data_IF_327606444531
#
_entry.id   IF_327606444531
#
_cell.length_a   1.000
_cell.length_b   1.000
_cell.length_c   1.000
_cell.angle_alpha   90.00
_cell.angle_beta   90.00
_cell.angle_gamma   90.00
#
_symmetry.space_group_name_H-M   'P 1'
#
loop_
_entity.id
_entity.type
_entity.pdbx_description
1 polymer ?
#
# COMPACT_ATOMS: atom_id res chain seq x y z
N UNK A 1 36.06 16.11 -11.11
CA UNK A 1 34.75 15.89 -11.97
C UNK A 1 33.27 15.32 -11.92
N UNK A 2 32.39 16.23 -11.48
CA UNK A 2 31.18 16.14 -10.99
C UNK A 2 30.68 15.43 -12.45
N UNK A 3 30.71 14.14 -11.78
CA UNK A 3 29.36 13.27 -13.14
C UNK A 3 28.05 13.87 -12.45
N UNK A 4 27.04 14.99 -13.39
CA UNK A 4 26.07 14.78 -13.40
C UNK A 4 25.20 13.67 -13.25
N UNK A 5 24.72 13.13 -12.22
CA UNK A 5 23.93 12.10 -11.91
C UNK A 5 22.45 12.19 -12.26
N UNK A 6 22.05 12.41 -12.99
CA UNK A 6 20.42 12.56 -13.33
C UNK A 6 20.15 11.96 -12.43
N UNK A 7 18.71 12.30 -12.09
CA UNK A 7 17.86 12.25 -10.78
C UNK A 7 17.51 10.77 -11.04
N UNK A 8 17.04 9.89 -9.99
CA UNK A 8 16.40 8.69 -11.02
C UNK A 8 14.73 9.40 -10.93
N UNK A 9 14.70 8.48 -12.15
CA UNK A 9 13.44 8.75 -12.30
C UNK A 9 12.34 7.98 -11.85
N UNK A 10 10.71 7.87 -11.40
CA UNK A 10 10.05 6.92 -11.29
C UNK A 10 8.19 7.00 -11.56
N UNK A 11 8.01 5.52 -11.69
CA UNK A 11 6.43 5.68 -11.88
C UNK A 11 5.70 5.52 -10.65
N UNK A 12 4.29 6.34 -10.55
CA UNK A 12 3.48 6.28 -9.54
C UNK A 12 2.36 4.94 -10.58
N UNK A 13 2.17 3.77 -9.34
CA UNK A 13 1.32 2.97 -10.03
C UNK A 13 -0.28 2.94 -8.81
N UNK A 14 -0.91 3.41 -9.22
CA UNK A 14 -2.43 3.36 -8.59
C UNK A 14 -3.25 2.77 -9.67
N UNK A 15 -4.37 2.12 -8.69
CA UNK A 15 -5.62 0.90 -9.26
C UNK A 15 -6.75 2.05 -8.55
N UNK A 16 -7.96 1.98 -9.66
CA UNK A 16 -9.25 2.41 -9.06
C UNK A 16 -10.38 1.19 -9.64
N UNK A 17 -11.47 0.95 -9.04
CA UNK A 17 -12.19 0.41 -9.77
C UNK A 17 -14.19 1.25 -9.35
N UNK A 18 -14.84 0.55 -10.11
CA UNK A 18 -16.09 1.00 -10.25
C UNK A 18 -16.61 1.46 -9.03
N UNK A 19 -16.30 1.09 -7.54
CA UNK A 19 -16.86 1.76 -6.21
C UNK A 19 -15.94 2.97 -5.34
N UNK A 20 -15.46 2.95 -6.11
CA UNK A 20 -14.43 4.33 -5.66
C UNK A 20 -15.20 5.42 -5.62
N UNK A 21 -15.20 6.40 -4.87
CA UNK A 21 -16.29 7.91 -4.59
C UNK A 21 -14.98 8.96 -6.06
N UNK A 22 -15.55 9.17 -6.97
CA UNK A 22 -15.01 10.23 -8.02
C UNK A 22 -14.73 11.58 -7.33
N UNK A 23 -14.72 11.99 -6.32
CA UNK A 23 -14.07 13.24 -5.66
C UNK A 23 -12.67 12.22 -4.41
N UNK A 24 -12.91 11.24 -4.14
CA UNK A 24 -11.68 10.78 -3.58
C UNK A 24 -11.05 10.30 -4.49
N UNK A 25 -10.85 9.88 -5.63
CA UNK A 25 -10.01 9.80 -6.79
C UNK A 25 -9.14 10.97 -7.49
N UNK A 26 -10.58 12.18 -7.52
CA UNK A 26 -10.21 13.43 -7.90
C UNK A 26 -8.89 14.08 -6.74
N UNK A 27 -9.06 13.90 -5.08
CA UNK A 27 -8.27 14.00 -4.61
C UNK A 27 -6.97 13.53 -4.41
N UNK A 28 -6.91 12.51 -4.81
CA UNK A 28 -5.84 11.42 -4.69
C UNK A 28 -4.91 11.72 -5.67
N UNK A 29 -5.48 11.65 -7.07
CA UNK A 29 -4.79 12.07 -8.53
C UNK A 29 -3.88 13.82 -8.01
N UNK A 30 -4.97 14.55 -7.87
CA UNK A 30 -4.16 15.77 -7.26
C UNK A 30 -2.87 15.72 -6.45
N UNK A 31 -3.22 14.87 -5.28
CA UNK A 31 -1.94 14.66 -4.46
C UNK A 31 -1.13 14.12 -5.00
N UNK A 32 -0.93 13.23 -5.84
CA UNK A 32 0.24 12.88 -6.72
C UNK A 32 1.05 13.89 -7.83
N UNK A 33 -0.13 14.59 -8.39
CA UNK A 33 0.80 15.59 -9.59
C UNK A 33 1.29 16.88 -8.71
N UNK A 34 0.90 17.05 -7.58
CA UNK A 34 1.29 18.45 -6.76
C UNK A 34 2.39 18.08 -5.35
N UNK A 35 2.87 17.22 -6.01
CA UNK A 35 4.52 16.56 -5.27
C UNK A 35 5.15 17.49 -5.42
N UNK A 36 6.46 17.80 -4.17
CA UNK A 36 7.71 18.35 -4.23
C UNK A 36 8.37 18.25 -5.17
N UNK A 37 8.20 16.72 -5.40
CA UNK A 37 9.24 15.95 -6.45
C UNK A 37 8.02 15.30 -7.19
N UNK A 38 7.77 16.00 -8.72
CA UNK A 38 6.71 15.35 -9.30
C UNK A 38 7.30 13.59 -9.79
N UNK A 39 5.72 13.13 -10.38
CA UNK A 39 6.55 11.60 -10.77
C UNK A 39 6.80 11.91 -12.73
N UNK A 40 7.60 10.83 -12.91
CA UNK A 40 8.14 11.24 -14.53
C UNK A 40 6.74 10.56 -15.24
N UNK A 41 5.94 9.46 -14.07
CA UNK A 41 5.26 8.37 -14.53
C UNK A 41 4.01 8.27 -14.11
N UNK A 42 2.53 8.25 -14.23
CA UNK A 42 1.46 7.81 -13.30
C UNK A 42 0.66 6.59 -13.96
N UNK A 43 1.54 5.68 -13.74
CA UNK A 43 0.50 4.23 -13.86
C UNK A 43 -0.93 4.09 -13.21
N UNK A 44 -2.20 4.45 -14.12
CA UNK A 44 -3.44 4.56 -13.38
C UNK A 44 -4.03 3.33 -14.07
N UNK A 45 -4.76 1.92 -13.14
CA UNK A 45 -4.84 1.07 -13.68
C UNK A 45 -6.74 0.84 -13.46
N UNK A 46 -7.20 0.82 -14.58
CA UNK A 46 -8.52 0.74 -14.19
C UNK A 46 -9.12 -0.75 -14.14
N UNK A 47 -9.36 -1.54 -13.07
CA UNK A 47 -10.08 -2.17 -12.39
C UNK A 47 -10.90 -3.14 -13.25
N UNK A 48 -11.29 -3.29 -14.08
CA UNK A 48 -12.78 -3.14 -14.57
C UNK A 48 -13.67 -2.10 -15.31
N UNK A 49 -14.96 -1.98 -16.06
CA UNK A 49 -15.16 -0.95 -16.49
C UNK A 49 -15.68 -0.09 -15.19
N UNK A 50 -14.98 1.41 -15.22
CA UNK A 50 -15.47 2.61 -14.50
C UNK A 50 -17.02 2.99 -14.62
N UNK A 51 -17.19 3.70 -13.59
CA UNK A 51 -18.47 4.56 -13.81
C UNK A 51 -17.96 6.05 -15.08
N UNK A 52 -19.53 6.53 -15.02
CA UNK A 52 -19.22 7.54 -15.67
C UNK A 52 -18.64 8.71 -15.21
N UNK A 53 -18.94 8.99 -13.89
CA UNK A 53 -18.74 9.95 -12.83
C UNK A 53 -16.93 9.72 -12.66
N UNK A 54 -16.63 8.63 -12.66
CA UNK A 54 -15.20 8.33 -12.67
C UNK A 54 -14.31 8.55 -13.92
N UNK A 55 -14.51 7.61 -15.26
CA UNK A 55 -14.48 8.28 -16.40
C UNK A 55 -14.08 9.46 -16.72
N UNK A 56 -14.95 10.33 -16.24
CA UNK A 56 -14.97 11.49 -16.57
C UNK A 56 -13.72 12.32 -15.65
N UNK A 57 -13.53 11.65 -14.20
CA UNK A 57 -12.62 12.23 -13.66
C UNK A 57 -11.15 12.37 -14.03
N UNK A 58 -10.97 10.40 -14.43
CA UNK A 58 -9.66 10.50 -15.34
C UNK A 58 -9.80 11.00 -16.82
N UNK A 59 -10.77 10.79 -17.44
CA UNK A 59 -10.43 11.76 -18.40
C UNK A 59 -9.85 13.13 -18.18
N UNK A 60 -10.38 13.96 -17.73
CA UNK A 60 -9.57 15.38 -16.90
C UNK A 60 -8.27 15.32 -16.96
N UNK A 61 -8.22 14.15 -15.80
CA UNK A 61 -6.68 14.20 -15.69
C UNK A 61 -5.75 13.55 -16.88
N UNK A 62 -5.73 12.82 -17.57
CA UNK A 62 -5.35 12.69 -18.95
C UNK A 62 -5.35 13.81 -19.45
N UNK A 63 -6.22 14.45 -19.94
CA UNK A 63 -5.72 15.92 -20.59
C UNK A 63 -5.37 16.47 -19.93
N UNK A 64 -4.79 16.71 -18.96
CA UNK A 64 -4.33 18.06 -18.00
C UNK A 64 -2.63 17.27 -17.91
N UNK A 65 -2.63 15.54 -17.72
CA UNK A 65 -1.25 15.73 -17.68
C UNK A 65 -0.50 14.16 -18.44
N UNK A 66 0.19 14.59 -19.38
CA UNK A 66 0.83 14.02 -20.64
C UNK A 66 1.46 12.43 -19.71
N UNK A 67 2.08 12.62 -18.67
CA UNK A 67 2.37 11.45 -18.32
C UNK A 67 1.25 10.92 -17.27
N UNK A 68 0.59 10.67 -16.91
CA UNK A 68 -0.66 9.87 -17.12
C UNK A 68 -1.08 8.82 -17.85
N UNK A 69 -0.72 7.73 -18.23
CA UNK A 69 -1.30 6.32 -18.72
C UNK A 69 -1.91 5.25 -17.79
N UNK A 70 -3.18 5.06 -18.66
CA UNK A 70 -4.26 4.65 -18.67
C UNK A 70 -4.38 3.11 -18.51
N UNK A 71 -4.22 1.80 -17.98
CA UNK A 71 -4.46 0.67 -17.82
C UNK A 71 -5.54 0.38 -17.98
N UNK A 72 -6.57 0.19 -18.91
CA UNK A 72 -7.92 -1.00 -18.90
C UNK A 72 -7.81 -2.54 -18.20
N UNK A 73 -8.24 -2.78 -17.60
CA UNK A 73 -8.72 -4.12 -17.75
C UNK A 73 -10.19 -4.64 -17.64
N UNK A 74 -10.57 -5.79 -18.96
CA UNK A 74 -11.93 -5.99 -19.27
C UNK A 74 -12.81 -6.14 -17.93
N UNK A 75 -12.50 -6.45 -16.95
CA UNK A 75 -13.28 -6.94 -15.59
C UNK A 75 -12.56 -6.38 -14.71
N UNK A 76 -13.27 -6.84 -13.37
CA UNK A 76 -12.63 -6.50 -11.89
C UNK A 76 -11.98 -7.79 -11.85
N UNK A 77 -10.79 -7.74 -11.50
CA UNK A 77 -9.42 -8.91 -10.83
C UNK A 77 -9.23 -8.36 -9.40
N UNK A 78 -9.77 -7.99 -8.70
CA UNK A 78 -9.08 -7.41 -7.56
C UNK A 78 -7.72 -6.90 -7.41
N UNK A 79 -7.42 -6.08 -6.41
CA UNK A 79 -5.90 -5.20 -6.41
C UNK A 79 -4.73 -5.87 -6.45
N UNK A 80 -4.48 -7.01 -6.31
CA UNK A 80 -3.53 -7.78 -6.85
C UNK A 80 -3.13 -7.60 -7.76
N UNK A 81 -4.29 -8.64 -8.88
CA UNK A 81 -4.19 -8.58 -10.66
C UNK A 81 -4.07 -7.19 -10.69
N UNK A 82 -4.86 -6.23 -10.29
CA UNK A 82 -4.88 -5.28 -11.50
C UNK A 82 -3.24 -4.27 -10.97
N UNK A 83 -2.59 -4.11 -9.77
CA UNK A 83 -0.98 -4.01 -9.92
C UNK A 83 -0.17 -4.51 -10.02
N UNK A 84 -0.28 -6.40 -10.29
CA UNK A 84 0.15 -7.01 -11.14
C UNK A 84 0.20 -6.59 -12.72
N UNK A 85 -0.40 -6.21 -13.05
CA UNK A 85 -0.53 -5.56 -14.52
C UNK A 85 -0.34 -4.69 -14.87
N UNK A 86 -0.87 -3.65 -14.12
CA UNK A 86 0.00 -1.72 -14.17
C UNK A 86 1.46 -2.02 -13.88
N UNK A 87 2.14 -2.66 -13.14
CA UNK A 87 3.83 -2.92 -12.89
C UNK A 87 4.51 -3.21 -13.98
N UNK A 88 3.65 -3.89 -15.13
CA UNK A 88 4.35 -4.38 -16.33
C UNK A 88 4.35 -3.12 -17.07
N UNK A 89 3.40 -2.29 -16.92
CA UNK A 89 3.49 -0.68 -17.53
C UNK A 89 4.28 0.58 -16.70
N UNK A 90 4.59 0.07 -15.46
CA UNK A 90 5.85 0.86 -14.88
C UNK A 90 7.00 0.93 -16.40
N UNK A 91 7.79 2.12 -16.67
CA UNK A 91 8.90 2.20 -17.37
C UNK A 91 10.06 2.31 -16.18
N UNK A 92 10.23 2.79 -15.02
CA UNK A 92 10.80 3.10 -14.26
C UNK A 92 11.48 2.32 -13.46
N UNK A 93 12.79 2.31 -12.96
CA UNK A 93 13.06 1.06 -11.73
C UNK A 93 12.65 1.34 -10.55
N UNK A 94 12.09 2.69 -10.01
CA UNK A 94 11.36 2.62 -9.08
C UNK A 94 10.25 3.33 -9.43
N UNK A 95 9.04 2.61 -8.12
CA UNK A 95 7.76 2.64 -7.97
C UNK A 95 7.30 3.05 -7.08
N UNK A 96 6.36 4.00 -7.19
CA UNK A 96 5.75 4.89 -5.75
C UNK A 96 4.06 3.84 -6.19
N UNK A 97 3.89 3.29 -4.92
CA UNK A 97 2.50 2.90 -4.85
C UNK A 97 1.60 4.32 -4.41
N UNK A 98 0.36 4.39 -4.66
CA UNK A 98 -0.72 4.84 -4.19
C UNK A 98 -2.14 4.32 -4.32
N UNK A 99 -3.22 4.47 -3.36
CA UNK A 99 -4.50 3.90 -2.87
C UNK A 99 -4.89 5.41 -3.74
N UNK A 100 -6.55 4.59 -4.43
CA UNK A 100 -7.54 5.89 -5.41
C UNK A 100 -8.26 6.57 -4.08
N UNK A 101 -8.42 6.52 -3.40
CA UNK A 101 -8.22 7.10 -1.63
C UNK A 101 -7.95 7.87 -0.98
N UNK A 102 -6.91 7.94 -0.84
CA UNK A 102 -5.79 8.31 0.03
C UNK A 102 -5.37 9.79 -0.51
N UNK A 103 -4.69 10.45 0.60
CA UNK A 103 -4.38 11.69 0.23
C UNK A 103 -2.47 11.83 0.06
N UNK A 104 -1.44 11.54 -0.91
CA UNK A 104 -0.33 12.29 -0.30
C UNK A 104 0.59 13.17 0.13
N UNK A 105 0.80 13.60 0.91
CA UNK A 105 1.71 14.52 1.52
C UNK A 105 2.63 15.31 0.38
N UNK A 106 2.91 16.48 0.06
CA UNK A 106 3.92 17.20 -0.90
C UNK A 106 4.87 17.05 -0.93
N UNK A 107 5.34 16.28 0.57
CA UNK A 107 7.25 16.04 0.43
C UNK A 107 7.24 14.45 0.26
N UNK A 108 6.15 13.56 0.02
CA UNK A 108 6.70 12.24 0.27
C UNK A 108 7.03 11.71 -0.72
N UNK A 109 7.27 11.67 -1.87
CA UNK A 109 8.17 11.51 -2.89
C UNK A 109 9.80 11.88 -2.56
N UNK A 110 9.37 13.51 -2.27
CA UNK A 110 11.18 13.89 -2.54
C UNK A 110 11.29 13.10 -1.08
N UNK A 111 10.80 12.61 -0.50
CA UNK A 111 11.49 11.92 0.87
C UNK A 111 11.74 10.88 0.57
N UNK A 112 11.06 10.20 0.38
CA UNK A 112 11.45 8.39 -0.31
C UNK A 112 12.64 8.61 -1.05
N UNK A 113 12.37 9.10 -2.14
CA UNK A 113 13.43 9.23 -3.22
C UNK A 113 14.93 9.34 -3.06
N UNK A 114 14.72 10.46 -1.77
CA UNK A 114 16.24 10.66 -1.40
C UNK A 114 17.00 9.71 -0.32
N UNK A 115 15.68 9.15 0.34
CA UNK A 115 16.19 7.58 1.10
C UNK A 115 16.78 6.15 0.23
N UNK A 116 15.69 6.43 -1.33
CA UNK A 116 16.13 5.12 -1.87
C UNK A 116 18.25 5.26 -2.63
N UNK A 117 18.27 6.84 -3.35
CA UNK A 117 19.42 7.24 -3.17
C UNK A 117 20.86 7.06 -2.67
N UNK A 118 20.21 7.65 -1.15
CA UNK A 118 21.28 7.49 -0.03
C UNK A 118 21.33 5.45 0.35
N UNK A 119 20.55 5.15 -0.14
CA UNK A 119 20.40 3.73 0.38
C UNK A 119 20.34 2.62 -0.48
N UNK A 120 21.07 2.08 -1.62
CA UNK A 120 21.02 1.74 -2.63
C UNK A 120 20.78 0.01 -2.12
N UNK A 121 21.17 -0.50 -1.00
CA UNK A 121 20.65 -1.67 -0.39
C UNK A 121 19.18 -1.86 -0.10
N UNK A 122 18.07 -0.88 -0.04
CA UNK A 122 16.92 -0.76 0.29
C UNK A 122 16.25 -1.43 -0.93
N UNK A 123 15.84 -2.03 -0.89
CA UNK A 123 14.41 -2.07 -1.47
C UNK A 123 12.81 -1.94 -1.86
N UNK A 124 12.47 -1.54 -0.42
CA UNK A 124 11.41 -1.25 -0.32
C UNK A 124 11.33 0.12 0.90
N UNK A 125 11.13 1.10 0.76
CA UNK A 125 10.80 2.61 1.80
C UNK A 125 9.58 2.52 2.02
N UNK A 126 9.07 3.19 3.35
CA UNK A 126 7.32 3.34 3.30
C UNK A 126 7.67 4.40 4.10
N UNK A 127 6.69 4.84 4.52
CA UNK A 127 6.36 5.95 5.90
C UNK A 127 5.01 5.68 6.88
N UNK A 128 5.05 6.74 7.75
CA UNK A 128 3.88 6.59 8.38
C UNK A 128 2.37 7.04 8.03
N UNK A 129 1.10 6.75 8.51
CA UNK A 129 0.01 7.73 8.07
C UNK A 129 -0.60 8.26 9.06
N UNK A 130 -1.20 9.42 8.65
CA UNK A 130 -2.68 9.88 9.43
C UNK A 130 -3.51 9.64 9.03
N UNK A 131 -4.36 9.21 9.87
CA UNK A 131 -5.66 8.50 9.40
C UNK A 131 -6.81 9.45 9.67
N UNK A 132 -7.76 9.82 8.91
CA UNK A 132 -8.83 10.63 8.87
C UNK A 132 -9.66 10.15 8.23
N UNK A 133 -11.34 10.62 8.47
CA UNK A 133 -12.45 10.12 8.29
C UNK A 133 -13.28 11.16 7.42
N UNK A 134 -13.36 12.38 7.42
CA UNK A 134 -14.28 13.15 7.22
C UNK A 134 -13.22 14.20 6.12
N UNK A 135 -14.22 15.03 4.76
CA UNK A 135 -13.29 16.35 4.48
C UNK A 135 -12.95 17.51 5.04
N UNK A 136 -12.75 17.46 6.41
CA UNK A 136 -12.38 18.32 7.24
C UNK A 136 -10.68 17.85 7.37
N UNK A 137 -10.42 16.75 7.14
CA UNK A 137 -8.88 16.11 7.14
C UNK A 137 -7.87 16.05 8.25
N UNK A 138 -9.17 16.22 9.40
CA UNK A 138 -8.67 16.30 10.79
C UNK A 138 -8.11 14.39 11.31
N UNK A 139 -6.69 14.83 11.78
CA UNK A 139 -6.42 13.64 12.17
C UNK A 139 -6.88 12.82 13.26
N UNK A 140 -7.33 12.09 13.42
CA UNK A 140 -7.90 10.74 14.15
C UNK A 140 -6.77 10.04 14.95
N UNK A 141 -6.26 9.88 14.15
CA UNK A 141 -5.19 8.65 14.75
C UNK A 141 -3.73 9.01 13.49
N UNK A 142 -2.35 8.36 13.99
CA UNK A 142 -1.43 8.12 13.56
C UNK A 142 -0.92 6.53 13.35
N UNK A 143 -1.00 5.69 12.16
CA UNK A 143 -0.75 4.70 12.17
C UNK A 143 1.41 4.63 12.07
N UNK A 144 1.90 4.03 13.02
CA UNK A 144 3.26 3.53 12.79
C UNK A 144 3.66 2.97 12.90
N UNK A 145 5.22 2.33 12.45
CA UNK A 145 5.63 1.05 12.17
C UNK A 145 7.07 1.38 12.37
N UNK A 146 7.92 0.32 12.73
CA UNK A 146 9.29 -0.11 13.25
C UNK A 146 10.12 0.33 11.70
N UNK A 147 11.31 0.85 12.21
CA UNK A 147 12.22 2.07 11.12
C UNK A 147 12.80 0.87 10.59
N UNK A 148 13.89 0.20 10.74
CA UNK A 148 14.65 -0.42 10.51
C UNK A 148 14.42 -2.14 9.61
N UNK A 149 14.89 -2.69 9.01
CA UNK A 149 14.65 -3.79 8.52
C UNK A 149 14.91 -4.94 9.57
N UNK A 150 15.88 -4.93 10.97
CA UNK A 150 15.84 -5.39 11.59
C UNK A 150 15.13 -5.59 12.65
N UNK A 151 13.97 -4.49 12.93
CA UNK A 151 13.01 -4.30 13.69
C UNK A 151 11.97 -4.95 12.87
N UNK A 152 11.72 -4.28 11.32
CA UNK A 152 10.35 -5.05 10.77
C UNK A 152 10.41 -6.24 10.17
N UNK A 153 11.25 -6.89 10.00
CA UNK A 153 12.05 -8.50 10.18
C UNK A 153 11.36 -9.88 11.10
N UNK A 154 11.10 -9.13 12.21
CA UNK A 154 10.56 -9.95 13.24
C UNK A 154 8.65 -9.32 13.21
N UNK A 155 8.99 -8.05 13.29
CA UNK A 155 7.33 -7.65 13.14
C UNK A 155 6.48 -8.37 12.31
N UNK A 156 7.21 -8.23 10.74
CA UNK A 156 6.40 -9.14 9.69
C UNK A 156 5.95 -10.64 10.37
N UNK A 157 6.31 -11.26 11.26
CA UNK A 157 5.37 -12.45 11.55
C UNK A 157 4.54 -12.55 12.46
N UNK A 158 3.87 -11.14 12.66
CA UNK A 158 2.91 -11.02 13.44
C UNK A 158 1.62 -9.94 12.66
N UNK A 159 2.68 -8.48 12.14
CA UNK A 159 1.94 -7.76 11.72
C UNK A 159 2.29 -7.23 10.14
N UNK A 160 1.61 -6.79 9.42
CA UNK A 160 2.13 -6.15 8.42
C UNK A 160 2.98 -5.71 8.42
N UNK A 161 4.49 -5.43 8.27
CA UNK A 161 5.08 -4.40 7.96
C UNK A 161 5.48 -2.69 7.47
N UNK A 162 4.80 -2.81 6.39
CA UNK A 162 4.25 -1.90 5.50
C UNK A 162 3.16 -1.01 5.55
N UNK A 163 2.77 0.01 5.31
CA UNK A 163 1.43 0.68 5.21
C UNK A 163 1.64 1.01 3.51
N UNK A 164 0.83 -0.35 2.78
CA UNK A 164 0.78 -0.43 1.70
C UNK A 164 0.63 1.04 0.27
N UNK A 165 -0.20 2.03 0.79
CA UNK A 165 -0.25 2.71 0.43
C UNK A 165 0.99 4.06 0.08
N UNK A 166 2.14 4.16 1.50
CA UNK A 166 3.17 4.55 1.25
C UNK A 166 4.30 4.36 0.77
N UNK A 167 4.12 2.90 0.02
CA UNK A 167 5.64 2.40 0.01
C UNK A 167 6.15 2.78 -1.75
N UNK A 168 7.61 3.24 -1.67
CA UNK A 168 8.47 3.24 -3.24
C UNK A 168 8.97 2.05 -2.87
N UNK A 169 9.30 1.37 -4.14
CA UNK A 169 10.16 0.10 -4.17
C UNK A 169 11.12 0.37 -5.19
N UNK A 170 12.11 -0.83 -5.58
CA UNK A 170 12.68 -1.35 -6.96
C UNK A 170 12.01 -2.24 -6.92
N UNK A 171 11.42 -1.91 -8.81
CA UNK A 171 10.92 -2.61 -9.45
C UNK A 171 11.43 -4.06 -9.76
N UNK A 172 12.38 -4.00 -9.90
CA UNK A 172 13.08 -5.43 -9.65
C UNK A 172 13.15 -6.14 -8.69
N UNK A 173 12.94 -6.06 -7.35
CA UNK A 173 13.08 -6.29 -6.07
C UNK A 173 11.52 -7.31 -6.14
N UNK A 174 10.36 -6.73 -6.46
CA UNK A 174 8.95 -7.32 -6.36
C UNK A 174 8.69 -7.85 -7.76
N UNK A 175 9.76 -7.74 -8.49
CA UNK A 175 9.42 -9.02 -9.82
C UNK A 175 10.47 -10.23 -9.07
N UNK A 176 11.35 -9.65 -8.78
CA UNK A 176 11.95 -11.29 -8.44
C UNK A 176 10.81 -11.89 -7.07
N UNK A 177 10.64 -11.25 -6.25
CA UNK A 177 9.57 -12.10 -5.58
C UNK A 177 8.26 -12.67 -6.38
N UNK A 178 8.30 -12.30 -7.80
CA UNK A 178 7.37 -13.22 -8.56
C UNK A 178 5.74 -12.18 -8.08
N UNK A 179 6.40 -10.98 -7.95
CA UNK A 179 4.89 -9.52 -7.84
C UNK A 179 3.82 -9.62 -7.35
N UNK A 180 2.83 -8.50 -7.49
CA UNK A 180 1.93 -9.14 -6.95
C UNK A 180 0.85 -10.21 -7.43
N UNK A 181 0.03 -10.71 -6.15
CA UNK A 181 -0.63 -12.34 -6.62
C UNK A 181 -2.02 -11.81 -6.41
N UNK A 182 -2.91 -12.70 -6.92
CA UNK A 182 -4.63 -12.62 -6.19
C UNK A 182 -4.13 -13.42 -4.76
N UNK A 183 -4.42 -12.42 -3.36
CA UNK A 183 -4.59 -12.76 -2.14
C UNK A 183 -5.42 -12.46 -1.51
N UNK A 184 -6.34 -12.35 -1.86
CA UNK A 184 -7.96 -11.50 -1.10
C UNK A 184 -7.39 -10.78 0.38
N UNK A 185 -7.09 -9.67 0.33
CA UNK A 185 -7.42 -9.12 1.56
C UNK A 185 -5.82 -8.72 2.75
N UNK A 186 -4.71 -9.61 1.61
CA UNK A 186 -3.32 -9.53 2.31
C UNK A 186 -2.81 -9.62 0.90
N UNK A 187 -2.88 -9.39 -0.25
CA UNK A 187 -2.17 -9.33 -1.40
C UNK A 187 -0.73 -8.24 -1.31
N UNK A 188 -0.57 -7.32 -0.51
CA UNK A 188 0.65 -6.55 0.03
C UNK A 188 1.36 -7.20 1.04
N UNK A 189 0.71 -8.01 2.13
CA UNK A 189 1.58 -8.76 3.25
C UNK A 189 2.04 -10.02 2.33
N UNK A 190 1.12 -10.80 1.62
CA UNK A 190 1.65 -11.68 0.72
C UNK A 190 3.10 -11.86 -0.16
N UNK A 191 3.21 -10.58 -0.74
CA UNK A 191 4.20 -9.53 -1.40
C UNK A 191 5.63 -9.59 -0.46
N UNK A 192 5.37 -8.64 0.71
CA UNK A 192 6.24 -8.47 1.83
C UNK A 192 6.91 -9.72 1.92
N UNK A 193 6.15 -10.71 2.29
CA UNK A 193 6.73 -11.94 2.86
C UNK A 193 7.56 -12.37 1.75
N UNK A 194 6.89 -12.80 0.71
CA UNK A 194 8.01 -12.98 -0.39
C UNK A 194 9.17 -12.45 -0.43
N UNK A 195 8.99 -10.91 -0.74
CA UNK A 195 10.65 -10.01 -0.74
C UNK A 195 11.71 -10.34 0.54
N UNK A 196 11.46 -10.23 1.55
CA UNK A 196 11.79 -10.41 2.94
C UNK A 196 12.23 -11.74 3.08
N UNK A 197 11.56 -13.15 2.39
CA UNK A 197 12.47 -14.35 2.17
C UNK A 197 13.42 -14.43 1.58
N UNK A 198 13.63 -13.46 0.07
CA UNK A 198 14.58 -13.14 -0.75
C UNK A 198 16.19 -12.53 -0.28
N UNK A 199 15.55 -11.76 0.93
CA UNK A 199 16.65 -10.93 1.34
C UNK A 199 16.23 -9.49 1.15
N UNK A 200 15.16 -9.47 0.48
CA UNK A 200 14.84 -7.75 0.39
C UNK A 200 14.75 -6.71 1.60
N UNK A 201 15.05 -5.42 1.52
CA UNK A 201 15.57 -4.75 3.23
C UNK A 201 14.77 -3.95 2.75
N UNK A 202 14.02 -3.61 3.62
CA UNK A 202 12.56 -2.58 3.83
C UNK A 202 13.60 -1.82 4.94
N UNK A 203 12.97 -0.14 5.33
CA UNK A 203 12.78 1.19 6.00
C UNK A 203 11.33 1.41 5.91
N UNK A 204 11.17 1.82 7.25
CA UNK A 204 10.41 3.25 7.40
C UNK A 204 10.21 4.50 7.62
N UNK A 205 10.17 5.34 6.83
CA UNK A 205 10.73 6.86 7.45
C UNK A 205 9.59 7.21 8.70
N UNK A 206 10.41 7.62 9.60
CA UNK A 206 9.64 8.00 10.92
C UNK A 206 8.87 9.28 10.91
N UNK A 207 8.24 9.46 9.45
CA UNK A 207 7.59 10.69 9.12
C UNK A 207 6.10 10.41 8.62
N UNK A 208 4.89 10.61 8.77
CA UNK A 208 3.54 10.97 8.50
C UNK A 208 4.12 11.40 6.78
N UNK A 209 3.96 11.17 6.10
CA UNK A 209 3.80 11.23 4.63
C UNK A 209 2.52 11.36 3.71
N UNK A 210 1.44 10.45 4.57
CA UNK A 210 0.41 9.86 3.83
C UNK A 210 -1.06 10.32 4.73
N UNK A 211 -1.92 10.82 3.92
CA UNK A 211 -3.13 10.97 4.95
C UNK A 211 -4.47 9.71 4.75
N UNK A 212 -4.57 8.74 5.22
CA UNK A 212 -5.10 7.49 4.97
C UNK A 212 -6.51 7.44 5.48
N UNK A 213 -6.98 7.52 4.36
CA UNK A 213 -8.96 7.74 4.58
C UNK A 213 -9.30 6.67 4.99
N UNK A 214 -9.93 7.24 6.32
CA UNK A 214 -10.98 5.57 7.05
C UNK A 214 -12.29 5.56 6.33
N UNK A 215 -12.74 4.29 5.60
CA UNK A 215 -14.13 3.90 4.92
C UNK A 215 -15.02 4.01 6.89
N UNK A 216 -16.59 4.68 6.48
CA UNK A 216 -16.84 4.09 7.59
C UNK A 216 -17.37 2.35 7.64
N UNK A 217 -17.42 1.93 6.58
CA UNK A 217 -16.76 0.31 6.44
C UNK A 217 -15.87 -0.54 6.67
N UNK A 218 -14.90 0.40 6.89
CA UNK A 218 -13.32 -0.27 7.32
C UNK A 218 -13.26 -1.28 8.38
N UNK A 219 -14.11 -0.91 9.69
CA UNK A 219 -14.03 -1.87 10.73
C UNK A 219 -15.05 -3.02 10.13
N UNK A 220 -15.93 -2.94 9.58
CA UNK A 220 -16.91 -3.73 9.39
C UNK A 220 -16.38 -4.79 8.38
N UNK A 221 -15.91 -4.33 7.41
CA UNK A 221 -15.45 -5.07 6.35
C UNK A 221 -13.93 -6.41 6.88
N UNK A 222 -14.00 -5.58 7.93
CA UNK A 222 -12.40 -6.79 8.68
C UNK A 222 -13.09 -7.54 9.81
N UNK A 223 -13.70 -8.04 9.64
CA UNK A 223 -15.08 -9.00 10.80
C UNK A 223 -15.61 -9.96 9.81
N UNK A 224 -16.13 -10.72 10.34
CA UNK A 224 -17.10 -11.85 9.73
C UNK A 224 -16.35 -13.17 9.61
N UNK A 225 -17.04 -14.26 9.38
CA UNK A 225 -16.28 -15.30 9.19
C UNK A 225 -15.68 -15.65 7.91
N UNK A 226 -15.81 -14.55 6.20
CA UNK A 226 -14.84 -14.84 5.38
C UNK A 226 -13.52 -13.91 5.64
N UNK A 227 -13.67 -12.79 6.35
CA UNK A 227 -12.29 -12.22 6.76
C UNK A 227 -11.44 -13.73 7.53
N UNK A 228 -12.50 -13.78 8.57
CA UNK A 228 -11.44 -15.37 9.36
C UNK A 228 -10.83 -15.99 8.43
N UNK A 229 -11.69 -17.04 7.53
CA UNK A 229 -11.26 -18.24 6.60
C UNK A 229 -10.09 -17.28 5.91
N UNK A 230 -10.33 -16.02 5.76
CA UNK A 230 -9.03 -15.60 4.25
C UNK A 230 -7.56 -15.55 5.96
N UNK A 231 -7.85 -15.06 7.19
CA UNK A 231 -6.61 -14.56 7.99
C UNK A 231 -5.99 -16.34 8.07
N UNK A 232 -6.80 -17.36 8.49
CA UNK A 232 -6.18 -18.62 8.74
C UNK A 232 -5.28 -18.81 7.74
N UNK A 233 -6.04 -18.51 6.53
CA UNK A 233 -5.38 -19.61 5.54
C UNK A 233 -4.07 -18.74 5.07
N UNK A 234 -4.38 -17.11 5.06
CA UNK A 234 -2.98 -16.88 5.25
C UNK A 234 -2.17 -16.82 6.33
N UNK A 235 -2.19 -16.99 7.48
CA UNK A 235 -1.35 -17.68 8.34
C UNK A 235 -0.82 -18.97 8.31
N UNK A 236 -1.46 -20.00 7.93
CA UNK A 236 -1.30 -21.70 7.43
C UNK A 236 -0.15 -21.12 6.11
N UNK A 237 -0.48 -20.19 5.37
CA UNK A 237 0.58 -20.65 4.05
C UNK A 237 2.04 -19.41 4.73
N UNK A 238 1.80 -18.41 5.58
CA UNK A 238 3.27 -17.93 6.16
C UNK A 238 3.81 -19.47 6.97
N UNK A 239 3.17 -19.82 7.52
CA UNK A 239 3.73 -20.99 7.89
C UNK A 239 4.21 -22.38 6.73
N UNK A 240 3.48 -22.48 5.95
CA UNK A 240 4.10 -23.78 5.13
C UNK A 240 5.47 -22.73 4.27
N UNK A 241 5.42 -21.52 4.28
CA UNK A 241 6.91 -20.98 3.51
C UNK A 241 7.98 -21.09 4.45
N UNK A 242 7.62 -21.49 5.63
CA UNK A 242 8.51 -20.99 6.50
C UNK A 242 8.79 -19.85 7.10
N UNK A 243 7.77 -18.31 7.03
CA UNK A 243 8.30 -17.43 7.56
C UNK A 243 8.27 -17.06 9.23
N UNK A 244 6.95 -18.09 9.31
CA UNK A 244 6.72 -18.28 11.00
C UNK A 244 6.69 -19.70 11.11
N UNK A 245 7.16 -19.84 12.71
CA UNK A 245 7.15 -21.44 13.16
C UNK A 245 5.46 -21.85 13.68
N UNK A 246 5.19 -23.15 14.06
CA UNK A 246 3.87 -23.89 14.31
C UNK A 246 3.32 -23.09 16.14
N UNK A 247 4.51 -22.66 16.62
CA UNK A 247 3.78 -22.21 17.98
C UNK A 247 3.87 -20.40 17.56
N UNK A 248 4.07 -19.15 16.36
CA UNK A 248 3.94 -18.39 16.49
C UNK A 248 2.79 -18.64 15.73
N UNK A 249 1.90 -19.35 14.67
CA UNK A 249 0.92 -19.55 13.78
C UNK A 249 -0.38 -19.84 14.65
N UNK A 250 -0.19 -20.67 15.68
CA UNK A 250 -1.50 -20.98 16.97
C UNK A 250 -1.47 -19.73 17.62
N UNK A 251 -0.35 -18.77 18.19
CA UNK A 251 -0.60 -17.83 19.00
C UNK A 251 -1.23 -16.52 18.02
N UNK A 252 -1.09 -16.48 16.43
CA UNK A 252 -1.28 -15.46 15.86
C UNK A 252 -3.03 -15.59 15.59
N UNK A 253 -3.56 -17.28 14.95
CA UNK A 253 -4.53 -17.64 14.85
C UNK A 253 -5.56 -17.35 15.43
N UNK A 254 -5.18 -17.63 17.16
CA UNK A 254 -5.96 -17.67 18.30
C UNK A 254 -6.08 -16.07 18.23
N UNK A 255 -5.18 -15.04 18.76
CA UNK A 255 -5.21 -14.02 18.78
C UNK A 255 -5.92 -12.99 17.94
N UNK A 256 -5.85 -13.13 16.59
CA UNK A 256 -6.82 -12.73 15.44
C UNK A 256 -8.04 -13.11 15.11
N UNK A 257 -8.52 -14.64 15.44
CA UNK A 257 -9.63 -14.75 15.43
C UNK A 257 -10.53 -14.35 17.05
N UNK A 258 -9.90 -14.53 17.71
CA UNK A 258 -10.51 -13.85 18.79
C UNK A 258 -11.17 -12.01 18.86
N UNK A 259 -10.01 -11.45 18.09
CA UNK A 259 -10.01 -9.81 17.66
C UNK A 259 -11.79 -9.75 16.73
N UNK A 260 -11.56 -10.83 15.35
CA UNK A 260 -12.39 -10.80 14.44
C UNK A 260 -14.04 -11.12 15.03
N UNK A 261 -13.86 -12.03 16.22
CA UNK A 261 -15.25 -12.35 16.62
C UNK A 261 -15.51 -10.90 17.70
N UNK A 262 -15.31 -9.84 18.08
CA UNK A 262 -15.64 -9.43 19.11
C UNK A 262 -16.50 -8.19 17.82
N UNK A 263 -17.33 -8.00 18.87
CA UNK A 263 -18.62 -6.90 18.27
C UNK A 263 -17.90 -5.22 17.77
N UNK A 264 -18.47 -4.68 16.74
CA UNK A 264 -17.55 -3.77 16.05
C UNK A 264 -16.89 -2.63 16.72
N UNK A 265 -18.54 -2.18 17.97
CA UNK A 265 -17.53 -1.34 18.67
C UNK A 265 -16.38 -1.62 20.00
N UNK A 266 -16.52 -2.95 19.78
CA UNK A 266 -15.35 -3.41 20.69
C UNK A 266 -14.00 -3.41 20.18
N UNK A 267 -13.86 -3.91 18.74
CA UNK A 267 -13.14 -3.87 17.66
C UNK A 267 -12.23 -2.39 17.23
N UNK A 268 -13.29 -1.75 17.26
CA UNK A 268 -12.83 -0.44 17.15
C UNK A 268 -11.62 0.40 18.21
N UNK A 269 -12.50 0.05 19.68
CA UNK A 269 -11.37 0.22 20.50
C UNK A 269 -10.33 -0.74 20.78
N UNK A 270 -10.17 -1.83 20.55
CA UNK A 270 -9.03 -2.55 20.70
C UNK A 270 -8.22 -2.21 19.21
N UNK A 271 -8.83 -2.12 18.14
CA UNK A 271 -7.71 -1.05 17.35
C UNK A 271 -7.13 -0.15 17.97
N UNK A 272 -7.51 1.08 17.99
CA UNK A 272 -7.33 2.04 18.86
C UNK A 272 -6.43 1.96 19.50
N UNK A 273 -6.53 1.39 21.09
CA UNK A 273 -5.73 0.66 21.85
C UNK A 273 -4.59 0.23 21.63
N UNK A 274 -4.62 -1.35 21.42
CA UNK A 274 -3.52 -2.29 20.99
C UNK A 274 -2.70 -1.97 19.54
N UNK A 275 -3.41 -1.05 18.28
CA UNK A 275 -2.31 -1.02 17.12
C UNK A 275 -1.89 0.11 17.04
N UNK A 276 -2.08 0.93 17.58
CA UNK A 276 -1.93 2.66 17.61
C UNK A 276 -1.22 3.44 18.76
N UNK A 277 -0.89 2.52 20.00
CA UNK A 277 -0.42 2.98 20.84
C UNK A 277 1.23 2.31 20.67
N UNK A 278 2.17 3.00 20.19
CA UNK A 278 3.31 3.06 19.89
C UNK A 278 4.18 4.92 20.38
#
# INVERSE_FOLDING_TARGET
MDQDIEPMKFSVLIAVYAKETPAHLAQSLESIFHQELPPDEVVLVEDGPLTAELDAVVSRFKEAHEELHIVRLPQNQGLGLALKEGLTHCHYDIVARMDSDDISKPQRFSREMTWLETHPETDVVGCWTDEFADESGKVISTRRLPENHEALLPFSRYRNPMNHPTVMFRKAAVERAGSYRHRELFEDYDLWVRMLQQGARFHNLQESLLMFRLSPQLYSRRGGRHYIRQEIAFQCWMHKVGHINGLRLVANITVRTLIRLLPEGMRKYGYLFFLRRQ
#
